data_IF_694622951481
#
_entry.id   IF_694622951481
#
_cell.length_a   1.000
_cell.length_b   1.000
_cell.length_c   1.000
_cell.angle_alpha   90.00
_cell.angle_beta   90.00
_cell.angle_gamma   90.00
#
_symmetry.space_group_name_H-M   'P 1'
#
loop_
_entity.id
_entity.type
_entity.pdbx_description
1 polymer ?
#
# COMPACT_ATOMS: atom_id res chain seq x y z
N UNK A 1 -23.56 -5.03 -26.79
CA UNK A 1 -22.90 -3.45 -26.69
C UNK A 1 -22.25 -3.94 -25.24
N UNK A 2 -21.08 -4.39 -25.33
CA UNK A 2 -20.31 -4.24 -24.31
C UNK A 2 -19.70 -3.05 -23.90
N UNK A 3 -20.27 -2.19 -22.86
CA UNK A 3 -20.22 -0.93 -22.18
C UNK A 3 -18.91 -0.87 -21.61
N UNK A 4 -18.31 -0.40 -22.60
CA UNK A 4 -16.60 -0.28 -21.37
C UNK A 4 -16.98 0.72 -20.68
N UNK A 5 -17.09 1.01 -19.30
CA UNK A 5 -16.83 1.95 -18.49
C UNK A 5 -15.83 3.14 -18.97
N UNK A 6 -16.42 3.99 -18.76
CA UNK A 6 -15.58 5.45 -19.40
C UNK A 6 -14.21 5.00 -17.73
N UNK A 7 -13.04 5.72 -18.70
CA UNK A 7 -12.16 5.60 -17.58
C UNK A 7 -12.42 7.01 -16.78
N UNK A 8 -12.78 8.29 -16.68
CA UNK A 8 -12.81 9.28 -16.29
C UNK A 8 -13.72 8.63 -14.89
N UNK A 9 -14.90 7.73 -14.96
CA UNK A 9 -15.88 7.57 -14.49
C UNK A 9 -15.04 6.28 -13.44
N UNK A 10 -14.14 5.55 -14.27
CA UNK A 10 -13.64 4.16 -13.74
C UNK A 10 -12.93 5.05 -12.42
N UNK A 11 -11.63 5.69 -12.69
CA UNK A 11 -10.62 6.63 -11.88
C UNK A 11 -11.81 7.32 -10.35
N UNK A 12 -12.94 8.24 -10.49
CA UNK A 12 -13.54 8.53 -9.88
C UNK A 12 -14.19 7.35 -8.62
N UNK A 13 -14.64 6.29 -9.31
CA UNK A 13 -15.14 5.17 -8.70
C UNK A 13 -13.85 4.39 -7.76
N UNK A 14 -12.83 4.73 -8.15
CA UNK A 14 -11.74 3.78 -7.59
C UNK A 14 -11.25 5.02 -6.82
N UNK A 15 -11.06 6.05 -6.75
CA UNK A 15 -10.84 6.96 -5.42
C UNK A 15 -11.53 6.74 -4.39
N UNK A 16 -12.97 6.99 -4.69
CA UNK A 16 -14.25 6.92 -3.77
C UNK A 16 -13.94 5.47 -2.78
N UNK A 17 -13.60 4.28 -4.05
CA UNK A 17 -13.87 2.88 -2.85
C UNK A 17 -12.53 2.95 -1.97
N UNK A 18 -11.58 3.80 -2.06
CA UNK A 18 -10.23 3.84 -1.58
C UNK A 18 -11.09 4.61 -0.05
N UNK A 19 -11.61 5.60 -0.20
CA UNK A 19 -11.88 5.98 1.00
C UNK A 19 -12.84 6.17 2.06
N UNK A 20 -13.62 4.78 1.26
CA UNK A 20 -14.97 4.26 2.29
C UNK A 20 -15.12 3.07 2.68
N UNK A 21 -15.14 2.60 3.59
CA UNK A 21 -15.59 0.79 3.88
C UNK A 21 -16.14 0.27 3.16
N UNK A 22 -15.62 -0.28 2.09
CA UNK A 22 -16.26 -1.24 0.99
C UNK A 22 -16.33 -2.50 1.30
N UNK A 23 -17.45 -3.35 1.11
CA UNK A 23 -17.45 -4.99 0.58
C UNK A 23 -16.16 -4.98 0.41
N UNK A 24 -15.35 -6.15 0.94
CA UNK A 24 -14.52 -6.68 -0.13
C UNK A 24 -13.97 -7.57 -1.36
N UNK A 25 -15.49 -8.01 -1.38
CA UNK A 25 -15.82 -8.82 -2.49
C UNK A 25 -16.12 -8.00 -4.07
N UNK A 26 -16.51 -6.54 -3.55
CA UNK A 26 -16.64 -5.96 -4.45
C UNK A 26 -15.46 -5.23 -5.00
N UNK A 27 -14.84 -4.59 -4.03
CA UNK A 27 -12.69 -4.07 -4.04
C UNK A 27 -12.79 -5.33 -5.00
N UNK A 28 -12.03 -6.31 -4.66
CA UNK A 28 -11.69 -7.29 -5.81
C UNK A 28 -12.43 -8.02 -6.90
N UNK A 29 -13.27 -7.78 -6.85
CA UNK A 29 -14.05 -7.69 -8.24
C UNK A 29 -13.93 -6.43 -9.34
N UNK A 30 -13.64 -5.28 -8.73
CA UNK A 30 -13.06 -4.08 -9.45
C UNK A 30 -11.68 -3.91 -9.96
N UNK A 31 -11.01 -4.50 -9.07
CA UNK A 31 -9.13 -4.90 -9.04
C UNK A 31 -9.22 -5.69 -10.00
N UNK A 32 -10.00 -6.60 -10.25
CA UNK A 32 -9.99 -7.67 -11.34
C UNK A 32 -10.56 -7.40 -12.73
N UNK A 33 -11.21 -6.55 -12.94
CA UNK A 33 -12.08 -6.06 -14.04
C UNK A 33 -11.20 -4.32 -14.33
N UNK A 34 -10.18 -4.16 -14.04
CA UNK A 34 -9.75 -2.78 -14.34
C UNK A 34 -9.30 -2.96 -15.69
N UNK A 35 -9.53 -2.13 -16.40
CA UNK A 35 -9.13 -1.96 -17.69
C UNK A 35 -7.22 -1.56 -17.84
N UNK A 36 -6.61 -1.73 -19.27
CA UNK A 36 -5.69 -1.11 -19.30
C UNK A 36 -5.66 -0.12 -18.88
N UNK A 37 -4.63 0.34 -17.93
CA UNK A 37 -4.53 2.07 -17.48
C UNK A 37 -3.10 2.16 -18.28
N UNK A 38 -3.49 2.49 -19.62
CA UNK A 38 -2.14 3.24 -20.53
C UNK A 38 -1.71 4.59 -20.42
N UNK A 39 -0.32 5.33 -20.54
CA UNK A 39 -0.53 6.87 -20.06
C UNK A 39 -0.47 7.38 -18.60
N UNK A 40 -1.50 7.09 -18.30
CA UNK A 40 -1.77 7.75 -16.97
C UNK A 40 -1.55 7.24 -15.49
N UNK A 41 -0.34 7.69 -14.97
CA UNK A 41 -0.13 7.21 -13.82
C UNK A 41 -0.86 7.53 -12.42
N UNK A 42 -1.79 7.78 -12.32
CA UNK A 42 -2.89 8.15 -11.06
C UNK A 42 -3.66 7.04 -10.46
N UNK A 43 -4.38 6.81 -11.95
CA UNK A 43 -5.61 5.24 -11.91
C UNK A 43 -4.46 4.26 -11.36
N UNK A 44 -3.63 4.10 -11.94
CA UNK A 44 -2.61 3.04 -11.86
C UNK A 44 -2.44 2.81 -10.16
N UNK A 45 -1.76 4.36 -10.20
CA UNK A 45 -0.89 4.02 -8.69
C UNK A 45 -2.47 3.69 -7.57
N UNK A 46 -3.81 4.66 -7.69
CA UNK A 46 -5.21 4.56 -7.01
C UNK A 46 -5.46 2.41 -6.78
N UNK A 47 -4.98 2.19 -8.07
CA UNK A 47 -5.55 -0.05 -8.07
C UNK A 47 -4.54 -0.23 -7.84
N UNK A 48 -3.28 0.54 -7.33
CA UNK A 48 -1.96 -0.70 -6.44
C UNK A 48 -2.29 -0.36 -4.82
N UNK A 49 -2.81 0.92 -4.57
CA UNK A 49 -3.25 1.67 -3.11
C UNK A 49 -4.86 0.65 -2.66
N UNK A 50 -5.42 0.54 -3.77
CA UNK A 50 -6.63 -0.64 -3.36
C UNK A 50 -6.33 -2.04 -3.19
N UNK A 51 -5.48 -2.24 -3.94
CA UNK A 51 -4.59 -3.42 -3.61
C UNK A 51 -4.26 -3.64 -2.41
N UNK A 52 -3.51 -3.12 -1.95
CA UNK A 52 -2.54 -3.01 -0.61
C UNK A 52 -3.63 -2.82 0.18
N UNK A 53 -4.89 -1.86 0.47
CA UNK A 53 -5.70 -2.28 0.94
C UNK A 53 -6.91 -3.32 1.10
N UNK A 54 -7.27 -4.02 0.21
CA UNK A 54 -7.67 -5.30 0.25
C UNK A 54 -6.69 -6.31 0.85
N UNK A 55 -5.73 -6.56 0.61
CA UNK A 55 -5.20 -7.29 1.02
C UNK A 55 -4.45 -7.43 3.03
N UNK A 56 -4.38 -5.95 3.27
CA UNK A 56 -4.50 -5.77 4.25
C UNK A 56 -5.75 -5.62 5.20
N UNK A 57 -6.99 -5.81 4.62
CA UNK A 57 -8.33 -5.92 4.94
C UNK A 57 -8.63 -7.33 5.38
N UNK A 58 -7.99 -8.09 4.32
CA UNK A 58 -7.88 -9.98 4.40
C UNK A 58 -7.03 -10.21 5.53
N UNK A 59 -6.12 -9.45 6.11
CA UNK A 59 -5.09 -10.30 6.27
C UNK A 59 -4.14 -10.51 5.64
N UNK A 60 -3.59 -10.77 4.77
CA UNK A 60 -2.85 -11.31 4.04
C UNK A 60 -1.88 -10.07 3.69
N UNK A 61 -0.28 -10.51 4.65
CA UNK A 61 0.65 -9.49 4.17
C UNK A 61 2.15 -10.89 3.68
N UNK A 62 2.07 -10.33 2.27
CA UNK A 62 3.11 -10.56 0.95
C UNK A 62 3.80 -9.61 0.72
N UNK A 63 5.26 -10.66 0.10
CA UNK A 63 6.14 -9.97 -0.63
C UNK A 63 5.39 -8.84 -1.91
N UNK A 64 3.81 -9.45 -2.50
CA UNK A 64 3.41 -8.61 -3.32
C UNK A 64 2.69 -6.94 -2.91
N UNK A 65 3.11 -6.86 -1.46
CA UNK A 65 2.70 -5.43 -1.37
C UNK A 65 4.07 -4.83 -1.01
N UNK A 66 5.19 -5.42 -0.97
CA UNK A 66 6.55 -4.63 -1.85
C UNK A 66 6.57 -4.41 -2.95
N UNK A 67 5.79 -4.78 -3.76
CA UNK A 67 6.08 -4.93 -5.26
C UNK A 67 5.31 -3.62 -5.16
N UNK A 68 3.94 -3.75 -5.11
CA UNK A 68 2.92 -2.25 -5.28
C UNK A 68 3.79 -1.50 -4.50
N UNK A 69 3.94 -1.36 -3.23
CA UNK A 69 4.95 0.21 -2.75
C UNK A 69 5.89 1.07 -3.73
N UNK A 70 7.24 -0.46 -3.97
CA UNK A 70 7.85 0.06 -5.03
C UNK A 70 7.59 1.06 -6.57
N UNK A 71 6.92 0.19 -7.40
CA UNK A 71 5.59 0.94 -7.99
C UNK A 71 5.32 1.98 -7.60
N UNK A 72 4.36 2.16 -6.63
CA UNK A 72 3.85 3.22 -6.42
C UNK A 72 5.08 4.17 -6.45
N UNK A 73 6.10 4.00 -5.84
CA UNK A 73 7.51 5.31 -5.16
C UNK A 73 7.63 5.29 -6.53
N UNK A 74 8.16 4.57 -7.57
CA UNK A 74 8.20 4.87 -9.15
C UNK A 74 7.33 5.62 -9.43
N UNK A 75 6.31 5.80 -9.54
CA UNK A 75 4.98 6.56 -10.08
C UNK A 75 4.98 7.91 -9.47
N UNK A 76 5.60 7.92 -8.13
CA UNK A 76 5.66 8.73 -7.44
C UNK A 76 6.63 10.00 -7.43
N UNK A 77 8.00 9.25 -8.00
CA UNK A 77 9.32 9.51 -8.51
C UNK A 77 9.11 9.97 -10.06
N UNK A 78 8.56 9.21 -10.79
CA UNK A 78 8.07 9.69 -12.29
C UNK A 78 7.15 11.33 -11.80
N UNK A 79 6.87 11.87 -11.27
CA UNK A 79 5.67 12.88 -10.81
C UNK A 79 6.53 14.18 -9.86
N UNK A 80 7.52 13.91 -9.75
CA UNK A 80 8.98 14.57 -8.41
C UNK A 80 8.13 14.97 -6.96
N UNK A 81 7.31 13.71 -6.82
CA UNK A 81 6.58 13.76 -5.65
C UNK A 81 7.57 13.06 -4.61
N UNK A 82 7.14 13.58 -3.24
CA UNK A 82 7.95 13.25 -1.99
C UNK A 82 7.47 11.68 -1.60
N UNK A 83 8.54 10.97 -1.34
CA UNK A 83 8.16 9.70 -0.15
C UNK A 83 7.75 9.65 0.98
N UNK A 84 6.96 9.45 1.44
CA UNK A 84 6.69 10.18 2.83
C UNK A 84 6.85 8.78 3.99
N UNK A 85 7.82 9.16 5.06
CA UNK A 85 7.58 8.62 6.55
C UNK A 85 6.96 7.12 6.27
N UNK A 86 5.25 7.43 6.31
CA UNK A 86 4.73 6.57 6.61
C UNK A 86 4.82 5.68 5.56
N UNK A 87 5.38 5.44 4.30
CA UNK A 87 5.82 4.71 3.44
C UNK A 87 6.75 3.76 3.82
N UNK A 88 7.76 4.79 3.99
CA UNK A 88 9.25 3.60 4.28
C UNK A 88 9.07 2.86 5.38
N UNK A 89 8.30 3.24 6.69
CA UNK A 89 7.93 2.76 7.71
C UNK A 89 7.19 1.29 7.35
N UNK A 90 5.75 1.93 6.41
CA UNK A 90 4.91 0.01 5.92
C UNK A 90 6.54 -0.27 5.08
N UNK A 91 7.16 -0.45 4.23
CA UNK A 91 7.94 -0.74 3.72
C UNK A 91 8.92 -1.98 4.41
N UNK A 92 9.82 -1.09 5.56
CA UNK A 92 10.52 -2.04 6.33
C UNK A 92 9.66 -2.89 7.49
N UNK A 93 8.57 -2.28 7.60
CA UNK A 93 7.72 -3.46 8.60
C UNK A 93 7.24 -5.00 7.82
N UNK A 94 6.77 -4.27 6.74
CA UNK A 94 6.15 -5.49 5.49
C UNK A 94 7.13 -6.54 4.86
N UNK A 95 8.95 -5.96 4.80
CA UNK A 95 10.19 -6.32 4.53
C UNK A 95 10.04 -7.75 5.88
N UNK A 96 9.78 -6.86 6.84
CA UNK A 96 10.05 -7.55 8.31
C UNK A 96 9.25 -8.79 8.15
N UNK A 97 8.08 -8.68 8.31
CA UNK A 97 7.02 -9.64 8.37
C UNK A 97 7.21 -10.68 7.69
N UNK A 98 7.57 -10.28 6.17
CA UNK A 98 7.60 -11.32 5.16
C UNK A 98 8.95 -12.08 5.15
N UNK A 99 9.61 -11.68 6.45
CA UNK A 99 11.37 -12.46 6.39
C UNK A 99 10.63 -13.67 7.92
N UNK A 100 10.44 -12.53 8.79
CA UNK A 100 10.75 -12.97 10.67
C UNK A 100 9.30 -14.07 10.39
N UNK A 101 8.31 -13.99 9.69
CA UNK A 101 7.70 -15.25 10.09
C UNK A 101 7.49 -16.68 9.48
N UNK A 102 8.55 -16.95 8.59
CA UNK A 102 9.68 -18.16 9.00
C UNK A 102 10.75 -18.40 9.85
N UNK A 103 10.69 -17.99 10.88
CA UNK A 103 11.70 -18.05 12.16
C UNK A 103 10.91 -18.82 13.03
N UNK A 104 9.63 -18.81 13.25
CA UNK A 104 9.09 -19.99 14.25
C UNK A 104 8.83 -21.22 13.40
N UNK A 105 10.10 -22.25 13.95
CA UNK A 105 9.73 -23.73 13.26
C UNK A 105 11.12 -23.59 12.31
N UNK A 106 11.96 -22.83 12.14
CA UNK A 106 13.36 -23.45 11.45
C UNK A 106 14.14 -23.25 12.39
N UNK A 107 14.21 -24.27 12.88
CA UNK A 107 15.57 -24.55 13.79
C UNK A 107 17.19 -24.50 13.76
N UNK A 108 17.50 -24.63 12.29
CA UNK A 108 18.63 -24.77 11.55
C UNK A 108 18.63 -23.38 10.77
N UNK A 109 17.67 -22.30 10.92
CA UNK A 109 17.83 -21.07 10.18
C UNK A 109 18.57 -21.25 8.69
N UNK A 110 18.49 -22.27 8.19
CA UNK A 110 19.37 -22.21 6.89
C UNK A 110 18.28 -22.79 5.94
N UNK A 111 16.80 -22.53 6.07
CA UNK A 111 15.98 -22.86 5.40
C UNK A 111 15.13 -21.84 4.75
N UNK A 112 14.13 -21.55 4.86
CA UNK A 112 12.92 -20.48 4.41
C UNK A 112 13.16 -19.36 5.23
N UNK A 113 13.82 -19.05 6.25
CA UNK A 113 14.21 -17.91 6.81
C UNK A 113 15.39 -17.03 6.30
N UNK A 114 16.41 -18.44 5.77
CA UNK A 114 17.64 -17.97 4.88
C UNK A 114 16.89 -17.07 3.63
N UNK A 115 16.27 -18.25 2.95
CA UNK A 115 15.81 -17.63 1.51
C UNK A 115 15.03 -16.10 1.84
N UNK A 116 14.24 -16.43 2.43
CA UNK A 116 13.83 -14.51 2.46
C UNK A 116 14.78 -13.94 2.61
N UNK A 117 15.46 -13.55 3.68
CA UNK A 117 16.92 -13.46 3.74
C UNK A 117 17.92 -12.35 2.43
N UNK A 118 17.78 -13.59 1.73
CA UNK A 118 18.60 -13.28 0.76
C UNK A 118 17.73 -12.40 -0.39
N UNK A 119 16.28 -13.05 -0.75
CA UNK A 119 16.03 -12.74 -1.81
C UNK A 119 15.44 -11.01 -1.37
N UNK A 120 14.71 -10.89 -0.10
CA UNK A 120 13.86 -9.44 0.38
C UNK A 120 15.21 -8.69 0.24
N UNK A 121 16.11 -8.74 1.65
CA UNK A 121 16.93 -8.02 1.68
C UNK A 121 18.73 -7.90 1.09
N UNK A 122 18.91 -8.95 0.83
CA UNK A 122 20.23 -8.66 -0.06
C UNK A 122 20.13 -8.76 -1.48
N UNK A 123 19.17 -8.94 -1.86
CA UNK A 123 17.91 -9.32 -3.10
C UNK A 123 18.00 -7.90 -3.39
N UNK A 124 16.43 -8.10 -3.03
CA UNK A 124 15.76 -6.47 -3.52
C UNK A 124 16.10 -5.58 -2.71
N UNK A 125 15.90 -5.01 -1.39
CA UNK A 125 16.37 -4.03 -0.79
C UNK A 125 17.71 -3.13 -1.00
N UNK A 126 18.70 -4.35 -1.00
CA UNK A 126 20.53 -4.42 -1.49
C UNK A 126 20.10 -3.26 -2.81
N UNK A 127 19.58 -4.26 -3.97
CA UNK A 127 19.71 -3.74 -5.17
C UNK A 127 18.91 -2.18 -5.32
N UNK A 128 17.48 -2.13 -4.55
CA UNK A 128 17.21 -0.84 -4.94
C UNK A 128 18.15 0.28 -4.02
N UNK A 129 19.04 -0.01 -3.00
CA UNK A 129 19.92 0.96 -1.97
C UNK A 129 20.66 1.15 -3.14
N UNK A 130 21.37 0.46 -3.88
CA UNK A 130 22.98 0.89 -5.09
C UNK A 130 22.65 1.34 -6.14
N UNK A 131 21.27 1.39 -6.40
CA UNK A 131 20.62 1.64 -7.34
C UNK A 131 20.56 3.44 -7.16
N UNK A 132 20.46 4.09 -5.89
CA UNK A 132 20.41 5.27 -5.67
C UNK A 132 19.36 5.88 -6.11
N UNK A 133 18.59 5.20 -6.99
CA UNK A 133 17.41 5.60 -7.62
C UNK A 133 16.12 5.84 -6.65
N UNK A 134 15.92 4.99 -5.57
CA UNK A 134 14.99 5.10 -4.92
C UNK A 134 15.00 5.32 -3.41
N UNK A 135 14.13 6.03 -2.93
CA UNK A 135 13.94 6.95 -1.40
C UNK A 135 13.25 6.01 -1.02
N UNK A 136 12.62 4.81 -1.05
CA UNK A 136 12.10 3.70 0.07
C UNK A 136 13.07 3.20 0.78
N UNK A 137 14.56 3.46 0.67
CA UNK A 137 15.40 2.17 1.08
C UNK A 137 17.46 3.07 1.74
N UNK A 138 16.17 4.46 2.15
CA UNK A 138 17.63 5.08 2.37
C UNK A 138 17.66 5.73 3.94
N UNK A 139 16.76 4.73 4.65
CA UNK A 139 16.70 5.15 5.88
C UNK A 139 18.10 4.11 7.32
N UNK A 140 18.30 4.80 8.14
CA UNK A 140 19.12 4.17 9.07
C UNK A 140 18.43 2.72 9.64
N UNK A 141 16.69 3.22 10.17
CA UNK A 141 15.96 2.31 10.42
C UNK A 141 16.01 1.27 9.61
N UNK A 142 16.03 1.45 8.24
CA UNK A 142 15.46 -0.02 7.77
C UNK A 142 17.09 -0.61 7.35
N UNK A 143 18.18 -0.10 7.46
CA UNK A 143 19.76 -0.76 7.45
C UNK A 143 19.98 -1.13 9.12
N UNK A 144 19.11 -0.70 10.14
CA UNK A 144 19.06 -1.32 11.09
C UNK A 144 18.28 -2.61 11.37
N UNK A 145 17.05 -2.77 10.83
CA UNK A 145 16.25 -3.94 10.50
C UNK A 145 17.03 -4.87 9.80
N UNK A 146 17.84 -4.73 8.93
CA UNK A 146 18.92 -5.56 7.77
C UNK A 146 19.78 -6.06 8.82
N UNK A 147 20.03 -5.53 9.46
CA UNK A 147 21.32 -6.19 10.24
C UNK A 147 20.90 -6.89 11.35
N UNK A 148 20.03 -6.51 11.72
CA UNK A 148 19.22 -7.51 13.02
C UNK A 148 18.64 -8.86 12.27
N UNK A 149 17.99 -9.03 10.91
CA UNK A 149 17.62 -9.72 9.76
C UNK A 149 18.43 -11.04 9.89
N UNK A 150 19.76 -10.25 9.61
CA UNK A 150 20.92 -10.98 8.73
C UNK A 150 21.98 -11.51 9.91
N UNK A 151 21.69 -10.78 11.21
CA UNK A 151 22.31 -11.22 12.57
C UNK A 151 21.51 -12.67 13.18
N UNK A 152 19.82 -12.37 13.25
CA UNK A 152 19.31 -13.60 13.33
C UNK A 152 19.59 -14.74 12.87
N UNK A 153 20.18 -14.98 11.68
CA UNK A 153 20.70 -16.18 10.86
C UNK A 153 22.00 -17.13 12.02
N UNK A 154 22.92 -15.94 12.20
CA UNK A 154 23.53 -17.30 13.45
C UNK A 154 23.31 -16.75 14.45
N UNK A 155 22.66 -15.88 15.17
CA UNK A 155 22.46 -15.20 16.24
C UNK A 155 21.03 -15.80 16.75
N UNK A 156 21.26 -17.06 17.78
CA UNK A 156 19.85 -17.24 18.33
C UNK A 156 19.10 -16.50 19.41
N UNK A 157 19.43 -15.72 20.05
CA UNK A 157 19.20 -14.74 20.89
C UNK A 157 18.21 -13.47 20.26
N UNK A 158 18.86 -13.23 19.15
CA UNK A 158 18.10 -12.08 17.77
C UNK A 158 16.99 -12.48 17.52
N UNK A 159 17.43 -14.13 17.03
CA UNK A 159 16.38 -14.83 16.12
C UNK A 159 15.20 -14.88 17.62
N UNK A 160 15.15 -15.19 19.10
CA UNK A 160 14.20 -15.56 19.75
C UNK A 160 13.37 -13.77 20.15
N UNK A 161 14.14 -12.65 19.50
CA UNK A 161 13.87 -11.68 20.05
C UNK A 161 12.61 -11.18 18.68
N UNK A 162 12.75 -11.45 17.82
CA UNK A 162 12.60 -11.50 16.91
C UNK A 162 11.00 -12.15 16.24
N UNK A 163 11.14 -13.57 16.44
CA UNK A 163 10.11 -14.49 17.01
C UNK A 163 8.79 -13.97 18.25
N UNK A 164 9.46 -13.58 18.98
CA UNK A 164 8.80 -12.91 19.83
C UNK A 164 7.88 -11.16 19.80
N UNK A 165 8.87 -10.81 18.63
CA UNK A 165 8.20 -9.45 18.13
C UNK A 165 6.48 -10.15 17.16
N UNK A 166 5.83 -8.81 17.90
CA UNK A 166 5.05 -9.02 16.36
C UNK A 166 4.49 -8.15 15.52
N UNK A 167 5.58 -8.66 14.52
CA UNK A 167 5.40 -8.12 13.30
C UNK A 167 4.61 -8.41 12.07
N UNK A 168 3.56 -9.01 12.59
CA UNK A 168 2.58 -9.10 11.38
C UNK A 168 1.90 -7.91 12.14
N UNK A 169 1.72 -7.59 13.43
CA UNK A 169 0.54 -6.60 13.73
C UNK A 169 1.39 -5.36 13.75
N UNK A 170 2.25 -5.26 13.48
CA UNK A 170 3.48 -3.68 12.98
C UNK A 170 3.12 -3.62 11.87
N UNK A 171 2.98 -4.32 10.80
CA UNK A 171 3.10 -4.58 9.37
C UNK A 171 1.57 -4.11 9.11
N UNK A 172 0.72 -4.16 9.51
CA UNK A 172 -0.86 -4.21 9.72
C UNK A 172 -1.08 -2.50 9.57
N UNK A 173 -0.30 -2.38 10.86
CA UNK A 173 -0.59 -0.59 11.50
C UNK A 173 0.54 0.18 10.70
N UNK A 174 1.59 -0.19 10.36
CA UNK A 174 2.17 0.16 9.47
C UNK A 174 1.38 1.04 8.12
N UNK A 175 1.38 -0.40 7.46
CA UNK A 175 0.07 -0.05 6.33
C UNK A 175 -0.82 0.90 6.49
N UNK A 176 -1.42 0.61 7.50
CA UNK A 176 -2.60 1.30 7.96
C UNK A 176 -2.02 2.84 7.94
N UNK A 177 -1.21 3.39 8.65
CA UNK A 177 -0.94 4.54 8.75
C UNK A 177 -0.30 5.15 7.50
N UNK A 178 0.16 4.50 6.34
CA UNK A 178 0.65 5.01 4.92
C UNK A 178 -0.98 4.99 4.44
N UNK A 179 -1.89 4.57 4.37
CA UNK A 179 -2.92 4.15 3.82
C UNK A 179 -3.88 5.48 4.14
N UNK A 180 -4.23 6.03 5.37
CA UNK A 180 -4.47 6.59 6.50
C UNK A 180 -4.20 8.44 5.94
N UNK A 181 -2.49 8.44 5.53
CA UNK A 181 -1.89 9.72 5.44
C UNK A 181 -2.13 9.67 3.47
N UNK A 182 -1.87 8.72 2.88
CA UNK A 182 -2.18 8.68 1.15
C UNK A 182 -3.98 9.21 1.21
N UNK A 183 -4.57 8.80 1.80
CA UNK A 183 -5.94 8.93 1.95
C UNK A 183 -6.22 10.25 2.00
N UNK A 184 -5.84 11.30 3.21
CA UNK A 184 -5.72 12.59 3.40
C UNK A 184 -5.41 13.55 2.44
N UNK A 185 -3.93 13.00 1.73
CA UNK A 185 -3.29 13.56 0.50
C UNK A 185 -4.05 13.36 -0.39
N UNK A 186 -4.90 12.81 -0.60
CA UNK A 186 -5.56 12.66 -1.89
C UNK A 186 -7.43 13.79 -1.81
N UNK A 187 -7.58 13.77 -0.52
CA UNK A 187 -8.36 14.24 -0.20
C UNK A 187 -10.22 13.72 -0.76
N UNK A 188 -11.13 14.41 -0.20
CA UNK A 188 -12.64 14.18 -1.13
C UNK A 188 -12.51 13.58 -2.58
N UNK A 189 -13.32 12.36 -2.72
CA UNK A 189 -13.03 11.96 -4.35
C UNK A 189 -13.91 12.67 -5.23
N UNK A 190 -13.42 13.01 -6.29
CA UNK A 190 -14.24 13.52 -7.36
C UNK A 190 -15.29 13.25 -7.41
N UNK A 191 -15.58 12.04 -7.16
CA UNK A 191 -17.33 11.16 -7.49
C UNK A 191 -18.04 12.04 -6.30
N UNK A 192 -17.80 11.59 -5.04
CA UNK A 192 -18.23 12.32 -3.78
C UNK A 192 -18.75 13.95 -4.12
N UNK A 193 -17.32 14.76 -4.48
CA UNK A 193 -17.55 16.29 -4.69
C UNK A 193 -18.77 16.47 -5.85
N UNK A 194 -18.37 15.71 -6.79
CA UNK A 194 -19.83 15.87 -8.44
C UNK A 194 -21.08 15.20 -7.32
N UNK A 195 -21.53 14.52 -6.13
CA UNK A 195 -22.69 14.32 -5.66
C UNK A 195 -22.70 15.43 -4.56
N UNK A 196 -21.91 15.74 -4.07
CA UNK A 196 -22.25 17.11 -3.28
C UNK A 196 -22.70 18.53 -3.71
N UNK A 197 -21.94 18.86 -4.77
CA UNK A 197 -22.30 19.88 -6.04
C UNK A 197 -23.63 19.62 -6.36
N UNK A 198 -24.26 18.32 -7.01
CA UNK A 198 -25.35 17.90 -7.15
C UNK A 198 -26.80 18.17 -6.21
N UNK A 199 -26.24 17.55 -5.16
CA UNK A 199 -27.05 17.91 -3.65
C UNK A 199 -27.38 19.24 -3.22
N UNK A 200 -26.27 20.03 -3.41
CA UNK A 200 -26.30 21.30 -3.29
C UNK A 200 -27.23 22.38 -3.93
N UNK A 201 -26.69 21.95 -5.26
CA UNK A 201 -27.83 22.68 -6.59
C UNK A 201 -29.23 21.94 -6.06
N UNK A 202 -29.61 21.26 -6.01
CA UNK A 202 -31.10 20.53 -5.87
C UNK A 202 -31.50 21.16 -4.36
N UNK A 203 -30.87 21.01 -3.04
CA UNK A 203 -30.81 21.67 -2.37
C UNK A 203 -31.81 23.76 -2.42
N UNK A 204 -30.61 24.14 -2.77
CA UNK A 204 -31.17 25.44 -3.43
C UNK A 204 -31.82 25.58 -4.47
N UNK A 205 -32.19 24.42 -5.32
CA UNK A 205 -33.77 24.81 -5.93
C UNK A 205 -34.69 24.46 -5.08
N UNK A 206 -34.57 23.22 -4.57
CA UNK A 206 -36.09 23.41 -3.16
C UNK A 206 -36.19 24.23 -2.63
N UNK A 207 -35.09 25.26 -1.84
CA UNK A 207 -35.33 26.23 -1.59
C UNK A 207 -36.12 27.72 -1.82
N UNK A 208 -35.69 27.60 -3.50
CA UNK A 208 -36.57 28.71 -4.17
C UNK A 208 -37.45 28.76 -4.38
N UNK A 209 -37.99 27.31 -4.54
CA UNK A 209 -39.67 27.03 -5.15
C UNK A 209 -40.36 27.50 -3.15
N UNK A 210 -39.99 27.13 -2.13
CA UNK A 210 -40.36 27.63 -0.93
C UNK A 210 -40.72 28.91 -1.14
N UNK A 211 -39.64 30.09 -1.55
CA UNK A 211 -39.83 31.44 -1.23
C UNK A 211 -40.57 32.34 -2.59
N UNK A 212 -41.32 31.17 -3.35
CA UNK A 212 -41.86 31.66 -4.42
C UNK A 212 -43.44 31.24 -4.35
N UNK A 213 -44.02 30.70 -3.08
CA UNK A 213 -45.46 30.61 -2.97
C UNK A 213 -45.85 31.57 -1.39
#
# INVERSE_FOLDING_TARGET
MDGEMDPDMFQWLMEFLLQEPVDLMLMKKRIESAPPLDGNPRPKKILLLLSIHFKVSSGNISEEILDHLEMIERLDRSQCLRITDSMIRAYCAVALECTAKYLPGDLQRNGKYLEAVNRIWKGRIENLEKSKESKLVTTEELRGRRRQVEAAVEDEEVANVLIGTSTYLDAMIMIRAYLREIKALMGISSLERECESFLSRNYMAGIRVIEAD
#
